data_IF_611197647499
#
_entry.id   IF_611197647499
#
_cell.length_a   1.000
_cell.length_b   1.000
_cell.length_c   1.000
_cell.angle_alpha   90.00
_cell.angle_beta   90.00
_cell.angle_gamma   90.00
#
_symmetry.space_group_name_H-M   'P 1'
#
loop_
_entity.id
_entity.type
_entity.pdbx_description
1 polymer ?
#
# COMPACT_ATOMS: atom_id res chain seq x y z
N UNK A 1 9.84 60.95 28.49
CA UNK A 1 9.10 59.99 27.39
C UNK A 1 9.89 59.05 27.27
N UNK A 2 9.04 57.64 27.99
CA UNK A 2 9.42 56.27 28.09
C UNK A 2 8.20 55.72 27.59
N UNK A 3 8.41 54.97 26.36
CA UNK A 3 6.78 54.03 25.57
C UNK A 3 7.05 53.46 25.90
N UNK A 4 6.21 52.57 26.75
CA UNK A 4 5.55 51.43 26.62
C UNK A 4 4.73 50.73 25.45
N UNK A 5 5.42 49.13 25.57
CA UNK A 5 5.33 48.34 24.22
C UNK A 5 4.78 47.23 24.97
N UNK A 6 3.83 47.24 25.17
CA UNK A 6 2.95 45.98 25.34
C UNK A 6 2.85 44.99 24.17
N UNK A 7 3.29 44.31 24.00
CA UNK A 7 3.24 43.22 22.62
C UNK A 7 2.39 42.19 23.11
N UNK A 8 1.18 41.89 22.07
CA UNK A 8 0.13 40.98 22.23
C UNK A 8 0.70 39.65 22.10
N UNK A 9 0.65 38.62 23.19
CA UNK A 9 0.70 37.37 22.18
C UNK A 9 -1.14 36.91 22.10
N UNK A 10 -1.25 36.92 20.85
CA UNK A 10 -2.21 36.69 20.21
C UNK A 10 -2.01 35.52 18.91
N UNK A 11 -2.06 34.46 18.78
CA UNK A 11 -2.21 33.31 18.09
C UNK A 11 -1.82 32.04 17.26
N UNK A 12 -2.15 31.42 18.01
CA UNK A 12 -2.07 29.87 17.95
C UNK A 12 -2.90 28.82 17.91
N UNK A 13 -3.88 29.22 18.94
CA UNK A 13 -4.90 28.14 19.36
C UNK A 13 -5.75 27.61 18.45
N UNK A 14 -6.26 28.34 17.18
CA UNK A 14 -7.08 28.24 16.52
C UNK A 14 -6.69 27.05 15.27
N UNK A 15 -5.55 26.64 14.94
CA UNK A 15 -5.47 25.86 14.17
C UNK A 15 -5.08 24.39 14.55
N UNK A 16 -4.75 24.01 16.36
CA UNK A 16 -5.34 23.05 16.28
C UNK A 16 -6.69 22.52 16.56
N UNK A 17 -7.29 23.36 17.17
CA UNK A 17 -8.56 23.06 17.26
C UNK A 17 -9.40 22.37 16.40
N UNK A 18 -9.33 23.18 15.08
CA UNK A 18 -10.02 23.34 13.46
C UNK A 18 -9.36 21.30 12.67
N UNK A 19 -7.46 21.17 13.64
CA UNK A 19 -7.07 19.89 12.56
C UNK A 19 -7.89 18.80 13.46
N UNK A 20 -7.96 18.90 14.61
CA UNK A 20 -8.46 17.79 16.08
C UNK A 20 -9.98 17.65 15.08
N UNK A 21 -10.69 18.73 14.66
CA UNK A 21 -12.27 18.44 14.50
C UNK A 21 -12.23 17.59 12.65
N UNK A 22 -11.20 18.12 12.20
CA UNK A 22 -10.94 17.88 10.97
C UNK A 22 -10.92 15.92 10.98
N UNK A 23 -9.84 15.72 11.80
CA UNK A 23 -9.08 14.45 12.26
C UNK A 23 -10.34 13.79 12.72
N UNK A 24 -11.34 14.15 13.58
CA UNK A 24 -12.58 13.21 13.81
C UNK A 24 -13.74 12.72 12.97
N UNK A 25 -13.66 14.00 12.44
CA UNK A 25 -14.79 13.62 10.80
C UNK A 25 -14.16 12.91 10.10
N UNK A 26 -12.54 12.59 9.92
CA UNK A 26 -12.03 12.13 9.12
C UNK A 26 -12.27 10.57 9.69
N UNK A 27 -12.24 10.11 11.18
CA UNK A 27 -12.04 9.00 11.78
C UNK A 27 -13.45 8.48 11.22
N UNK A 28 -14.27 9.10 11.45
CA UNK A 28 -16.26 9.06 10.67
C UNK A 28 -16.55 8.25 9.38
N UNK A 29 -15.94 9.08 8.69
CA UNK A 29 -15.77 8.40 7.34
C UNK A 29 -14.80 7.07 6.79
N UNK A 30 -13.58 6.82 7.47
CA UNK A 30 -12.93 5.82 7.50
C UNK A 30 -13.48 4.53 8.25
N UNK A 31 -14.52 4.96 9.04
CA UNK A 31 -15.34 4.24 9.02
C UNK A 31 -16.35 2.98 8.65
N UNK A 32 -17.32 4.30 8.23
CA UNK A 32 -18.23 3.71 6.89
C UNK A 32 -17.61 3.18 5.94
N UNK A 33 -16.10 3.88 5.07
CA UNK A 33 -15.54 2.77 4.44
C UNK A 33 -14.95 1.30 4.58
N UNK A 34 -14.65 1.50 5.60
CA UNK A 34 -14.21 -0.09 6.16
C UNK A 34 -15.53 -0.76 6.48
N UNK A 35 -16.61 -0.46 6.93
CA UNK A 35 -18.12 -1.24 6.49
C UNK A 35 -18.75 -1.49 5.64
N UNK A 36 -18.38 -0.36 4.59
CA UNK A 36 -18.52 -0.46 3.45
C UNK A 36 -17.63 -1.56 2.47
N UNK A 37 -16.55 -2.04 2.98
CA UNK A 37 -15.95 -2.89 2.48
C UNK A 37 -16.24 -4.19 2.96
N UNK A 38 -16.09 -4.17 4.37
CA UNK A 38 -16.82 -5.67 5.25
C UNK A 38 -18.04 -5.90 4.42
N UNK A 39 -18.97 -5.39 4.45
CA UNK A 39 -20.25 -5.94 3.52
C UNK A 39 -20.28 -6.82 2.70
N UNK A 40 -18.65 -6.78 2.20
CA UNK A 40 -18.77 -7.92 0.81
C UNK A 40 -17.53 -8.05 0.62
N UNK A 41 -16.80 -7.94 1.65
CA UNK A 41 -15.25 -8.89 1.80
C UNK A 41 -15.27 -9.63 3.15
N UNK A 42 -15.59 -10.82 3.40
CA UNK A 42 -15.54 -11.91 4.57
C UNK A 42 -14.27 -12.26 5.20
N UNK A 43 -13.94 -12.21 6.32
CA UNK A 43 -13.37 -12.77 7.40
C UNK A 43 -12.01 -12.68 6.86
N UNK A 44 -11.76 -10.94 6.23
CA UNK A 44 -10.56 -10.60 5.97
C UNK A 44 -10.42 -9.19 6.63
N UNK A 45 -10.57 -9.40 7.54
CA UNK A 45 -9.95 -7.95 8.62
C UNK A 45 -8.78 -7.15 8.32
N UNK A 46 -7.87 -7.97 8.68
CA UNK A 46 -6.78 -7.63 8.69
C UNK A 46 -6.46 -7.53 7.45
N UNK A 47 -6.42 -8.16 6.00
CA UNK A 47 -6.17 -7.64 4.98
C UNK A 47 -6.75 -6.25 4.83
N UNK A 48 -7.73 -6.23 4.99
CA UNK A 48 -9.05 -4.67 4.55
C UNK A 48 -8.02 -3.47 5.75
N UNK A 49 -7.75 -3.61 6.49
CA UNK A 49 -6.72 -2.73 7.29
C UNK A 49 -5.64 -2.71 6.35
N UNK A 50 -5.07 -3.57 6.36
CA UNK A 50 -3.52 -3.04 6.06
C UNK A 50 -3.71 -2.23 4.39
N UNK A 51 -4.77 -3.02 4.00
CA UNK A 51 -4.94 -2.62 2.63
C UNK A 51 -5.68 -1.23 2.66
N UNK A 52 -6.33 -0.64 3.26
CA UNK A 52 -6.73 0.75 3.87
C UNK A 52 -5.56 1.64 4.54
N UNK A 53 -4.97 1.07 5.20
CA UNK A 53 -3.41 1.54 5.28
C UNK A 53 -2.60 1.72 4.50
N UNK A 54 -2.42 1.18 3.49
CA UNK A 54 -1.62 1.64 2.40
C UNK A 54 -2.14 2.65 1.30
N UNK A 55 -3.51 2.78 1.34
CA UNK A 55 -3.83 3.58 0.59
C UNK A 55 -4.55 5.09 1.30
N UNK A 56 -4.45 5.09 2.75
CA UNK A 56 -4.51 6.09 3.45
C UNK A 56 -3.12 6.87 3.48
N UNK A 57 -1.99 5.95 3.52
CA UNK A 57 -0.73 6.19 3.43
C UNK A 57 -0.13 6.77 2.00
N UNK A 58 -0.91 6.60 0.93
CA UNK A 58 -0.47 6.97 -0.37
C UNK A 58 0.74 6.02 -0.75
N UNK A 59 0.53 4.86 -0.42
CA UNK A 59 1.59 3.70 -1.16
C UNK A 59 0.53 2.97 -1.82
N UNK A 60 1.30 1.73 -2.52
CA UNK A 60 1.33 0.61 -3.41
C UNK A 60 1.09 -0.50 -2.63
N UNK A 61 0.59 -1.66 -3.13
CA UNK A 61 0.06 -2.66 -1.83
C UNK A 61 0.59 -4.33 -3.15
N UNK A 62 1.22 -4.62 -2.11
CA UNK A 62 1.75 -6.26 -2.44
C UNK A 62 0.52 -6.84 -2.27
N UNK A 63 0.01 -7.81 -2.63
CA UNK A 63 -0.72 -8.58 -2.21
C UNK A 63 -0.66 -9.71 -2.75
N UNK A 64 -0.05 -11.28 -1.75
CA UNK A 64 0.63 -12.35 -1.44
C UNK A 64 -0.59 -13.38 -1.38
N UNK A 65 -1.06 -14.12 -2.49
CA UNK A 65 -1.80 -15.43 -2.06
C UNK A 65 -2.29 -16.13 -3.17
N UNK A 66 -2.75 -17.17 -2.67
CA UNK A 66 -2.83 -18.68 -3.88
C UNK A 66 -4.40 -17.64 -4.55
N UNK A 67 -4.87 -18.65 -5.82
CA UNK A 67 -6.12 -17.65 -6.53
C UNK A 67 -6.84 -18.44 -5.92
N UNK A 68 -8.03 -17.28 -5.52
CA UNK A 68 -9.26 -17.60 -5.46
C UNK A 68 -9.54 -17.06 -3.92
N UNK A 69 -8.86 -16.39 -3.18
CA UNK A 69 -8.98 -15.61 -2.30
C UNK A 69 -9.58 -14.28 -1.98
N UNK A 70 -10.05 -13.85 -3.12
CA UNK A 70 -10.96 -12.84 -3.55
C UNK A 70 -10.29 -11.75 -3.49
N UNK A 71 -8.96 -11.73 -3.65
CA UNK A 71 -8.31 -10.13 -4.40
C UNK A 71 -8.68 -9.31 -5.28
N UNK A 72 -9.60 -10.36 -6.20
CA UNK A 72 -10.15 -9.47 -7.21
C UNK A 72 -11.84 -8.19 -7.06
N UNK A 73 -11.85 -8.93 -6.11
CA UNK A 73 -13.33 -8.46 -5.47
C UNK A 73 -12.72 -7.25 -4.47
N UNK A 74 -12.06 -7.52 -3.91
CA UNK A 74 -11.39 -6.78 -2.89
C UNK A 74 -11.02 -5.22 -3.00
N UNK A 75 -10.37 -5.14 -4.60
CA UNK A 75 -10.00 -4.41 -5.10
C UNK A 75 -11.01 -3.48 -6.22
N UNK A 76 -11.73 -4.20 -6.52
CA UNK A 76 -13.31 -3.87 -6.98
C UNK A 76 -13.87 -3.06 -6.55
N UNK A 77 -14.06 -3.39 -5.12
CA UNK A 77 -14.81 -2.92 -3.77
C UNK A 77 -14.27 -1.58 -3.24
N UNK A 78 -12.93 -1.85 -3.25
CA UNK A 78 -12.22 -0.37 -2.86
C UNK A 78 -12.50 0.57 -3.97
N UNK A 79 -12.54 0.16 -5.52
CA UNK A 79 -12.45 1.23 -6.20
C UNK A 79 -13.95 1.87 -6.14
N UNK A 80 -15.03 1.25 -5.89
CA UNK A 80 -16.06 1.87 -5.83
C UNK A 80 -16.39 2.41 -4.70
N UNK A 81 -15.62 2.02 -3.60
CA UNK A 81 -15.89 2.42 -2.14
C UNK A 81 -15.74 4.35 -2.35
N UNK A 82 -14.35 4.52 -2.61
CA UNK A 82 -13.54 5.65 -3.06
C UNK A 82 -14.29 6.38 -4.09
N UNK A 83 -14.63 5.57 -5.01
CA UNK A 83 -15.06 6.25 -6.22
C UNK A 83 -13.79 6.67 -6.90
N UNK A 84 -12.86 5.69 -7.13
CA UNK A 84 -11.99 5.87 -7.48
C UNK A 84 -12.07 5.21 -9.25
N UNK A 85 -11.77 5.85 -10.14
CA UNK A 85 -11.35 4.86 -11.59
C UNK A 85 -10.44 3.77 -11.85
N UNK A 86 -10.80 2.95 -11.59
CA UNK A 86 -10.16 1.39 -11.30
C UNK A 86 -10.05 0.68 -12.69
N UNK A 87 -8.83 0.28 -13.11
CA UNK A 87 -8.63 -0.87 -13.97
C UNK A 87 -7.47 -2.21 -13.58
N UNK A 88 -7.88 -3.25 -14.15
CA UNK A 88 -7.31 -4.69 -14.19
C UNK A 88 -6.69 -5.20 -15.15
N UNK A 89 -5.20 -4.90 -15.14
CA UNK A 89 -4.49 -5.76 -15.93
C UNK A 89 -3.51 -6.87 -15.39
N UNK A 90 -3.84 -8.43 -16.17
CA UNK A 90 -3.59 -9.25 -16.28
C UNK A 90 -1.98 -9.36 -16.89
N UNK A 91 -0.78 -9.58 -15.94
CA UNK A 91 0.44 -9.58 -16.23
C UNK A 91 0.83 -11.23 -16.62
N UNK A 92 1.07 -11.31 -18.61
CA UNK A 92 1.39 -12.26 -18.88
C UNK A 92 2.90 -12.19 -19.63
N UNK A 93 3.58 -13.43 -20.07
CA UNK A 93 4.92 -13.34 -20.03
C UNK A 93 5.12 -12.20 -21.70
N UNK A 94 4.09 -12.28 -22.39
CA UNK A 94 3.93 -11.57 -23.51
C UNK A 94 3.74 -9.84 -23.55
N UNK A 95 3.34 -9.75 -22.24
CA UNK A 95 2.80 -8.23 -21.49
C UNK A 95 3.98 -7.28 -22.54
N UNK A 96 3.82 -6.34 -23.22
CA UNK A 96 4.68 -5.47 -23.62
C UNK A 96 5.03 -3.98 -22.34
N UNK A 97 5.75 -3.24 -22.37
CA UNK A 97 5.56 -2.09 -21.59
C UNK A 97 4.59 -0.94 -22.15
N UNK A 98 4.43 -0.94 -23.49
CA UNK A 98 3.43 -0.11 -24.39
C UNK A 98 1.99 -0.71 -23.92
N UNK A 99 1.60 -1.96 -23.36
CA UNK A 99 0.24 -2.28 -23.13
C UNK A 99 -0.38 -1.83 -21.44
N UNK A 100 0.52 -1.27 -20.96
CA UNK A 100 0.63 -0.61 -19.98
C UNK A 100 0.71 0.54 -19.50
N UNK A 101 1.83 1.09 -20.34
CA UNK A 101 1.84 2.69 -20.39
C UNK A 101 1.41 3.69 -21.09
N UNK A 102 0.64 3.20 -22.35
CA UNK A 102 0.35 3.07 -23.37
C UNK A 102 1.70 3.45 -24.66
N UNK A 103 0.81 3.78 -25.84
CA UNK A 103 1.81 4.10 -27.06
C UNK A 103 1.57 4.89 -27.78
N UNK A 104 1.90 5.50 -28.76
CA UNK A 104 1.91 5.82 -30.35
C UNK A 104 1.04 5.21 -31.09
N UNK A 105 -0.12 5.62 -31.88
CA UNK A 105 -0.87 4.88 -33.40
C UNK A 105 -0.96 5.98 -33.92
N UNK A 106 -0.68 5.68 -35.18
CA UNK A 106 -0.71 6.46 -36.25
C UNK A 106 -1.80 6.65 -37.04
N UNK A 107 -2.82 7.58 -36.82
CA UNK A 107 -4.46 7.78 -36.90
C UNK A 107 -4.03 8.92 -38.27
N UNK A 108 -4.59 7.88 -39.16
CA UNK A 108 -5.05 9.03 -40.81
C UNK A 108 -6.49 9.22 -40.57
N UNK A 109 -6.57 11.38 -40.16
CA UNK A 109 -7.54 11.73 -40.34
C UNK A 109 -8.63 11.88 -41.97
N UNK A 110 -9.65 11.95 -41.62
CA UNK A 110 -10.48 12.00 -42.70
C UNK A 110 -10.14 13.16 -44.28
N UNK A 111 -8.85 13.86 -43.72
CA UNK A 111 -8.08 14.69 -44.99
C UNK A 111 -7.07 13.94 -45.54
N UNK A 112 -6.45 13.08 -44.91
CA UNK A 112 -5.55 12.04 -45.48
C UNK A 112 -4.67 12.81 -45.10
N UNK A 113 -4.18 13.31 -44.03
CA UNK A 113 -2.90 13.50 -42.73
C UNK A 113 -3.26 12.28 -41.98
N UNK A 114 -1.74 12.20 -41.61
CA UNK A 114 -1.12 11.36 -41.07
C UNK A 114 -1.13 11.99 -39.63
N UNK A 115 -1.09 11.33 -38.57
CA UNK A 115 -0.70 11.99 -37.13
C UNK A 115 -0.04 10.97 -36.04
N UNK A 116 0.29 11.35 -35.04
CA UNK A 116 0.79 10.31 -34.21
C UNK A 116 -0.36 10.70 -33.03
N UNK A 117 -0.86 9.77 -32.30
CA UNK A 117 -2.34 9.77 -31.02
C UNK A 117 -1.53 9.01 -30.21
N UNK A 118 -1.56 9.72 -29.11
CA UNK A 118 -1.41 8.92 -27.58
C UNK A 118 -2.44 8.55 -27.36
N UNK A 119 -2.50 6.63 -27.06
CA UNK A 119 -3.29 5.63 -26.32
C UNK A 119 -2.84 5.72 -25.30
N UNK A 120 -3.83 5.93 -24.42
CA UNK A 120 -3.41 5.90 -22.60
C UNK A 120 -3.88 4.28 -22.57
N UNK A 121 -2.47 3.99 -21.39
CA UNK A 121 -2.34 2.71 -21.36
C UNK A 121 -3.24 2.14 -19.89
N UNK A 122 -3.48 1.20 -19.63
CA UNK A 122 -4.10 0.74 -17.84
C UNK A 122 -3.51 1.64 -17.15
N UNK A 123 -2.18 2.38 -16.47
CA UNK A 123 -1.97 2.84 -16.01
C UNK A 123 -2.65 4.67 -15.65
N UNK A 124 -3.31 5.14 -16.60
CA UNK A 124 -4.43 6.09 -16.57
C UNK A 124 -5.67 5.62 -15.77
N UNK A 125 -5.49 5.15 -14.74
CA UNK A 125 -6.63 5.79 -13.58
C UNK A 125 -6.23 5.76 -12.45
N UNK A 126 -7.27 5.73 -11.28
CA UNK A 126 -7.01 6.22 -9.97
C UNK A 126 -6.45 5.08 -9.20
N UNK A 127 -6.90 3.56 -9.70
CA UNK A 127 -6.87 2.46 -8.77
C UNK A 127 -6.32 1.10 -9.71
N UNK A 128 -5.34 0.95 -9.93
CA UNK A 128 -4.23 -0.04 -11.03
C UNK A 128 -4.79 -1.29 -10.07
N UNK A 129 -5.21 -2.52 -10.66
CA UNK A 129 -5.11 -4.06 -10.49
C UNK A 129 -3.90 -4.46 -11.20
N UNK A 130 -2.81 -4.98 -10.89
CA UNK A 130 -2.27 -5.78 -11.15
C UNK A 130 -1.62 -7.26 -11.13
N UNK A 131 -2.33 -8.16 -11.68
CA UNK A 131 -2.78 -9.18 -11.49
C UNK A 131 -1.55 -10.11 -11.67
N UNK A 132 -0.70 -10.78 -10.88
CA UNK A 132 0.33 -11.77 -11.14
C UNK A 132 1.35 -11.03 -11.48
N UNK A 133 1.91 -10.13 -11.39
CA UNK A 133 2.89 -9.01 -11.51
C UNK A 133 4.16 -10.01 -11.94
N UNK A 134 4.60 -11.08 -11.38
CA UNK A 134 5.66 -12.05 -11.53
C UNK A 134 5.63 -12.43 -12.82
N UNK A 135 4.65 -12.66 -13.63
CA UNK A 135 4.94 -13.62 -14.71
C UNK A 135 4.87 -12.57 -15.98
N UNK A 136 5.19 -11.26 -16.09
CA UNK A 136 5.59 -10.32 -17.07
C UNK A 136 7.03 -10.35 -16.70
N UNK A 137 8.06 -10.40 -17.92
CA UNK A 137 9.15 -9.66 -17.97
C UNK A 137 9.50 -8.52 -17.09
N UNK A 138 11.24 -8.13 -16.63
CA UNK A 138 11.80 -7.65 -15.82
C UNK A 138 11.81 -6.27 -16.04
N UNK A 139 11.20 -5.88 -17.97
CA UNK A 139 11.03 -4.72 -18.63
C UNK A 139 9.65 -4.03 -18.26
N UNK A 140 8.67 -5.25 -18.55
CA UNK A 140 7.41 -4.64 -17.82
C UNK A 140 7.17 -4.67 -16.52
N UNK A 141 7.69 -5.34 -15.88
CA UNK A 141 7.87 -4.33 -14.24
C UNK A 141 7.82 -3.49 -13.81
N UNK A 142 9.53 -3.27 -14.84
CA UNK A 142 10.23 -2.14 -14.65
C UNK A 142 9.51 -0.62 -14.62
N UNK A 143 8.53 -1.03 -16.07
CA UNK A 143 7.05 -0.08 -16.53
C UNK A 143 6.53 0.22 -15.42
N UNK A 144 5.64 -0.25 -14.81
CA UNK A 144 4.60 -0.32 -13.58
C UNK A 144 5.68 0.08 -12.74
N UNK A 145 6.72 0.08 -12.27
CA UNK A 145 7.55 0.50 -10.81
C UNK A 145 7.44 1.84 -11.02
N UNK A 146 8.00 2.30 -12.27
CA UNK A 146 8.43 3.63 -12.50
C UNK A 146 7.29 4.63 -12.60
N UNK A 147 6.34 3.97 -13.18
CA UNK A 147 4.66 4.75 -13.37
C UNK A 147 4.85 5.00 -11.70
N UNK A 148 4.69 4.01 -10.90
CA UNK A 148 4.45 3.57 -9.21
C UNK A 148 4.90 5.23 -8.66
N UNK A 149 6.30 5.03 -9.19
CA UNK A 149 7.50 6.33 -8.41
C UNK A 149 7.29 7.39 -8.85
N UNK A 150 7.15 7.37 -10.16
CA UNK A 150 7.27 9.19 -10.52
C UNK A 150 5.76 9.87 -11.01
N UNK A 151 4.91 9.21 -10.95
CA UNK A 151 3.45 9.30 -10.56
C UNK A 151 3.31 9.87 -12.25
N UNK A 152 3.55 9.33 -13.53
CA UNK A 152 3.93 10.20 -14.65
C UNK A 152 4.49 8.85 -15.68
N UNK A 153 4.21 8.88 -16.96
CA UNK A 153 5.28 7.89 -17.80
C UNK A 153 6.08 9.21 -19.04
N UNK A 154 7.08 8.14 -19.71
CA UNK A 154 7.16 8.94 -20.21
C UNK A 154 6.94 7.59 -21.85
N UNK A 155 6.60 8.54 -23.01
CA UNK A 155 6.02 7.92 -23.75
C UNK A 155 6.17 8.54 -25.40
N UNK A 156 7.38 8.21 -26.14
CA UNK A 156 7.68 8.84 -27.29
C UNK A 156 8.51 10.37 -27.08
N UNK A 157 9.34 10.18 -25.70
CA UNK A 157 9.81 11.65 -25.60
C UNK A 157 8.78 12.48 -24.88
N UNK A 158 7.32 12.54 -24.85
CA UNK A 158 6.72 12.74 -24.13
C UNK A 158 6.02 12.66 -23.12
N UNK A 159 5.98 13.55 -21.69
CA UNK A 159 5.85 13.13 -20.14
C UNK A 159 4.32 13.31 -20.39
N UNK A 160 3.12 12.47 -19.52
CA UNK A 160 2.13 12.40 -19.68
C UNK A 160 1.82 12.09 -17.41
N UNK A 161 1.41 12.74 -16.94
CA UNK A 161 0.54 12.93 -16.26
C UNK A 161 -0.05 11.95 -15.35
N UNK A 162 -0.41 10.90 -14.38
CA UNK A 162 -0.89 9.86 -13.69
C UNK A 162 -2.21 10.39 -13.07
N UNK A 163 -3.63 10.29 -13.51
CA UNK A 163 -4.94 10.47 -12.70
C UNK A 163 -4.26 10.26 -11.24
N UNK A 164 -4.80 11.79 -10.45
CA UNK A 164 -4.55 11.48 -8.37
C UNK A 164 -5.79 11.23 -8.07
N UNK A 165 -5.83 10.47 -7.11
CA UNK A 165 -4.92 9.46 -6.52
C UNK A 165 -4.48 8.66 -7.18
N UNK A 166 -3.07 8.17 -7.28
CA UNK A 166 -2.73 6.65 -8.16
C UNK A 166 -2.28 6.06 -7.22
N UNK A 167 -2.76 4.62 -6.93
CA UNK A 167 -2.92 3.39 -6.20
C UNK A 167 -2.53 2.22 -7.21
N UNK A 168 -1.53 1.62 -6.78
CA UNK A 168 -1.52 0.36 -7.48
C UNK A 168 -1.85 -1.07 -6.63
N UNK A 169 -2.45 -1.77 -6.64
CA UNK A 169 -2.70 -3.07 -5.95
C UNK A 169 -2.29 -4.38 -6.68
N UNK A 170 -0.93 -4.86 -6.22
CA UNK A 170 -0.63 -5.92 -7.52
C UNK A 170 -0.68 -6.70 -6.47
N UNK A 171 -0.45 -8.14 -7.38
CA UNK A 171 -0.93 -9.46 -6.91
C UNK A 171 0.00 -10.51 -6.96
N UNK A 172 0.50 -11.22 -6.41
CA UNK A 172 1.51 -12.17 -6.63
C UNK A 172 0.72 -13.77 -6.20
N UNK A 173 1.34 -14.84 -6.96
CA UNK A 173 0.30 -15.91 -6.64
C UNK A 173 2.28 -17.07 -5.93
N UNK A 174 2.36 -17.17 -5.35
CA UNK A 174 3.39 -17.63 -4.74
C UNK A 174 4.09 -19.35 -5.42
N UNK A 175 2.78 -19.93 -5.21
CA UNK A 175 2.62 -21.19 -5.71
C UNK A 175 3.48 -21.74 -7.13
N UNK A 176 2.82 -20.60 -7.94
CA UNK A 176 3.40 -20.54 -9.33
C UNK A 176 5.27 -20.42 -9.78
N UNK A 177 5.82 -21.22 -9.89
CA UNK A 177 6.86 -21.41 -9.84
C UNK A 177 7.32 -21.36 -11.65
N UNK A 178 6.58 -21.97 -12.57
CA UNK A 178 6.90 -21.81 -14.19
C UNK A 178 6.62 -21.09 -14.81
N UNK A 179 7.70 -20.12 -15.41
CA UNK A 179 7.52 -18.63 -16.49
C UNK A 179 7.49 -17.50 -15.58
N UNK A 180 7.67 -17.52 -14.23
CA UNK A 180 7.73 -16.15 -13.51
C UNK A 180 9.07 -15.82 -12.88
N UNK A 181 9.29 -14.66 -13.10
CA UNK A 181 10.01 -13.46 -12.83
C UNK A 181 10.38 -12.85 -11.58
N UNK A 182 10.96 -12.89 -10.32
CA UNK A 182 10.88 -12.34 -9.05
C UNK A 182 11.12 -11.48 -9.50
N UNK A 183 10.54 -9.93 -8.51
CA UNK A 183 10.53 -8.92 -8.80
C UNK A 183 12.36 -8.72 -7.38
N UNK A 184 13.23 -8.14 -8.00
CA UNK A 184 14.38 -7.81 -7.00
C UNK A 184 13.78 -6.94 -6.35
N UNK A 185 14.73 -6.98 -5.33
CA UNK A 185 14.60 -5.94 -4.07
C UNK A 185 14.67 -4.96 -4.20
N UNK A 186 14.99 -3.69 -4.76
CA UNK A 186 14.80 -2.89 -5.13
C UNK A 186 13.65 -2.42 -5.55
N UNK A 187 13.10 -3.59 -6.33
CA UNK A 187 11.54 -3.25 -6.76
C UNK A 187 10.41 -3.63 -5.68
N UNK A 188 10.91 -4.40 -4.61
CA UNK A 188 9.84 -4.67 -3.55
C UNK A 188 9.81 -3.57 -3.05
N UNK A 189 10.86 -2.88 -2.50
CA UNK A 189 10.82 -1.70 -1.67
C UNK A 189 10.39 -0.87 -2.23
N UNK A 190 9.82 -0.53 -3.44
CA UNK A 190 8.44 0.47 -3.55
C UNK A 190 7.16 0.17 -3.55
N UNK A 191 6.81 -1.29 -2.81
CA UNK A 191 5.84 -1.48 -2.34
C UNK A 191 5.03 -1.03 -1.03
N UNK A 192 4.91 -0.13 -0.58
CA UNK A 192 4.65 0.30 0.99
C UNK A 192 4.41 -0.64 2.01
N UNK A 193 3.27 -2.15 1.50
CA UNK A 193 3.71 -2.90 2.49
C UNK A 193 3.37 -4.28 1.86
N UNK A 194 3.60 -5.16 2.03
CA UNK A 194 3.20 -6.69 1.40
C UNK A 194 1.92 -7.12 1.82
N UNK A 195 0.80 -7.98 1.78
CA UNK A 195 -0.22 -7.94 2.63
C UNK A 195 -0.19 -9.81 1.95
N UNK A 196 -0.13 -10.73 3.44
CA UNK A 196 -0.56 -11.87 2.71
C UNK A 196 -2.15 -12.65 3.24
N UNK A 197 -2.60 -12.82 1.83
CA UNK A 197 -3.78 -13.47 1.91
C UNK A 197 -3.68 -14.51 1.82
N UNK A 198 -4.49 -15.25 3.12
CA UNK A 198 -4.47 -16.54 3.45
C UNK A 198 -6.03 -17.09 3.23
N UNK A 199 -5.92 -18.71 3.26
CA UNK A 199 -7.38 -19.52 3.55
C UNK A 199 -8.17 -18.61 4.50
N UNK A 200 -9.40 -18.51 4.64
CA UNK A 200 -10.46 -18.14 5.68
C UNK A 200 -10.71 -19.16 6.74
N UNK A 201 -11.04 -19.06 7.85
CA UNK A 201 -11.16 -19.99 8.56
C UNK A 201 -12.48 -21.03 8.30
N UNK A 202 -13.25 -21.91 8.75
CA UNK A 202 -13.88 -22.49 8.76
C UNK A 202 -15.45 -21.83 8.81
N UNK A 203 -15.81 -21.06 9.68
CA UNK A 203 -16.91 -20.07 9.81
C UNK A 203 -16.96 -19.13 8.66
N UNK A 204 -15.69 -18.10 8.07
CA UNK A 204 -15.72 -17.56 7.57
C UNK A 204 -16.24 -17.98 6.00
N UNK A 205 -15.64 -19.06 5.74
CA UNK A 205 -15.74 -19.82 4.72
C UNK A 205 -17.00 -20.85 4.45
N UNK A 206 -17.70 -20.75 5.34
CA UNK A 206 -19.01 -20.82 5.67
C UNK A 206 -20.00 -19.84 5.25
N UNK A 207 -19.68 -18.79 5.78
CA UNK A 207 -20.28 -17.30 5.33
C UNK A 207 -20.41 -16.76 4.29
N UNK A 208 -19.20 -16.96 3.58
CA UNK A 208 -18.69 -17.00 2.21
C UNK A 208 -19.87 -17.83 1.61
N UNK A 209 -19.49 -19.26 1.74
CA UNK A 209 -20.44 -19.99 1.04
C UNK A 209 -21.80 -19.63 0.75
N UNK A 210 -22.71 -19.41 2.20
CA UNK A 210 -24.08 -19.09 1.93
C UNK A 210 -24.11 -17.39 1.45
N UNK A 211 -22.94 -16.49 1.35
CA UNK A 211 -23.83 -14.83 1.21
C UNK A 211 -23.45 -14.77 -0.51
N UNK A 212 -22.25 -15.64 -1.45
CA UNK A 212 -21.55 -15.69 -2.60
C UNK A 212 -22.64 -16.39 -3.05
N UNK A 213 -23.26 -17.54 -2.67
CA UNK A 213 -24.01 -18.48 -3.51
C UNK A 213 -25.51 -18.03 -3.66
N UNK A 214 -25.58 -16.74 -2.94
CA UNK A 214 -27.58 -16.90 -2.51
C UNK A 214 -27.77 -15.60 -3.75
N UNK A 215 -29.05 -15.42 -4.03
CA UNK A 215 -29.59 -14.35 -5.13
C UNK A 215 -29.63 -13.61 -4.92
N UNK A 216 -29.21 -12.33 -3.64
CA UNK A 216 -28.71 -11.14 -2.92
C UNK A 216 -27.20 -10.79 -3.48
N UNK A 217 -26.80 -10.61 -4.25
CA UNK A 217 -25.58 -10.13 -4.35
C UNK A 217 -25.32 -8.44 -3.38
N UNK A 218 -24.73 -8.28 -2.97
CA UNK A 218 -24.53 -6.59 -2.15
C UNK A 218 -23.44 -6.28 -2.63
N UNK A 219 -24.01 -5.18 -3.82
CA UNK A 219 -22.90 -4.29 -4.26
C UNK A 219 -21.99 -3.21 -3.06
N UNK A 220 -21.02 -3.05 -3.30
CA UNK A 220 -20.11 -1.98 -2.66
C UNK A 220 -20.69 -0.49 -3.14
N UNK A 221 -21.33 0.33 -2.03
CA UNK A 221 -21.58 1.40 -2.13
C UNK A 221 -20.26 2.68 -2.55
N UNK A 222 -20.68 4.01 -2.94
CA UNK A 222 -19.34 4.87 -2.66
C UNK A 222 -19.64 5.58 -1.62
N UNK A 223 -18.54 5.47 -1.02
CA UNK A 223 -18.80 6.47 0.59
C UNK A 223 -17.93 7.63 0.39
N UNK A 224 -16.58 7.91 0.15
CA UNK A 224 -16.34 8.41 -0.40
C UNK A 224 -15.42 8.88 -1.85
N UNK A 225 -14.93 9.95 -2.03
CA UNK A 225 -14.63 10.50 -3.09
C UNK A 225 -13.19 10.79 -2.92
N UNK A 226 -12.18 10.25 -4.99
CA UNK A 226 -11.25 10.51 -4.82
C UNK A 226 -10.60 11.72 -4.00
N UNK A 227 -11.12 12.76 -4.24
CA UNK A 227 -10.44 14.09 -3.22
C UNK A 227 -10.55 14.54 -1.82
N UNK A 228 -11.46 13.68 -0.96
CA UNK A 228 -11.69 13.14 0.06
C UNK A 228 -10.56 12.19 0.75
N UNK A 229 -9.95 11.20 -0.28
CA UNK A 229 -9.24 10.11 -0.03
C UNK A 229 -7.73 11.06 0.08
N UNK A 230 -7.53 11.86 -0.91
CA UNK A 230 -6.60 12.63 -0.94
C UNK A 230 -6.40 13.68 0.55
N UNK A 231 -7.34 14.04 0.96
CA UNK A 231 -7.66 15.21 2.14
C UNK A 231 -6.87 14.31 3.23
N UNK A 232 -7.52 13.08 3.11
CA UNK A 232 -7.70 11.89 4.24
C UNK A 232 -6.14 11.87 4.33
N UNK A 233 -5.49 11.79 3.11
CA UNK A 233 -3.79 10.96 3.26
C UNK A 233 -2.79 12.53 3.21
N UNK A 234 -2.70 13.48 3.17
CA UNK A 234 -2.86 14.94 3.79
C UNK A 234 -3.01 14.85 5.29
N UNK A 235 -4.00 14.58 5.84
CA UNK A 235 -4.66 14.40 7.61
C UNK A 235 -3.50 13.64 8.44
N UNK A 236 -3.58 12.20 7.53
CA UNK A 236 -2.94 10.78 8.22
C UNK A 236 -0.78 11.53 8.38
N UNK A 237 -0.90 12.68 7.70
CA UNK A 237 0.82 13.12 7.91
C UNK A 237 0.68 14.27 9.05
N UNK A 238 -0.25 14.74 9.73
CA UNK A 238 -0.30 15.64 10.18
C UNK A 238 -0.65 14.99 11.69
N UNK A 239 -0.87 13.68 11.74
CA UNK A 239 -1.41 13.28 13.49
C UNK A 239 0.17 12.61 14.22
N UNK A 240 -0.66 13.21 15.46
CA UNK A 240 1.30 13.57 16.20
C UNK A 240 1.38 11.99 16.50
N UNK A 241 3.06 11.76 16.67
CA UNK A 241 3.42 10.40 17.08
C UNK A 241 4.22 10.70 18.59
N UNK A 242 3.99 9.84 19.46
CA UNK A 242 4.76 9.73 20.80
C UNK A 242 6.39 10.05 20.27
N UNK A 243 6.88 10.39 20.98
CA UNK A 243 8.50 9.56 20.99
C UNK A 243 8.75 8.28 20.98
N UNK A 244 8.07 7.67 22.27
CA UNK A 244 8.33 5.91 22.35
C UNK A 244 8.05 5.33 20.90
N UNK A 245 7.40 5.51 20.75
CA UNK A 245 6.82 5.30 19.38
C UNK A 245 7.95 5.42 18.20
N UNK A 246 8.27 6.83 17.91
CA UNK A 246 9.38 6.90 16.58
C UNK A 246 10.65 6.05 17.04
N UNK A 247 11.01 6.06 18.62
CA UNK A 247 12.16 5.18 19.39
C UNK A 247 12.10 3.31 18.78
N UNK A 248 11.22 2.70 19.23
CA UNK A 248 10.40 2.11 18.88
C UNK A 248 10.21 1.72 17.15
N UNK A 249 10.27 2.36 16.18
CA UNK A 249 10.62 2.26 15.04
C UNK A 249 12.09 2.11 14.24
N UNK A 250 12.49 3.40 15.20
CA UNK A 250 14.01 3.26 14.53
C UNK A 250 14.66 2.25 15.28
N UNK A 251 14.33 1.80 16.50
CA UNK A 251 14.86 0.53 17.08
C UNK A 251 14.48 -0.99 16.45
N UNK A 252 13.67 -1.06 16.02
CA UNK A 252 13.05 -1.92 14.86
C UNK A 252 14.03 -2.24 13.71
N UNK A 253 13.62 -0.83 13.06
CA UNK A 253 13.98 -1.30 11.54
C UNK A 253 15.91 -1.61 11.69
N UNK A 254 16.36 -0.52 12.82
CA UNK A 254 17.94 -0.04 12.95
C UNK A 254 18.59 -1.94 13.22
N UNK A 255 17.83 -2.36 14.29
CA UNK A 255 18.02 -3.79 14.66
C UNK A 255 17.89 -5.23 13.67
N UNK A 256 17.24 -4.92 12.79
CA UNK A 256 16.60 -5.44 11.78
C UNK A 256 18.11 -5.44 10.84
N UNK A 257 19.02 -4.64 10.61
CA UNK A 257 20.07 -4.26 10.04
C UNK A 257 21.28 -5.44 10.18
N UNK A 258 22.25 -6.20 9.65
CA UNK A 258 22.90 -6.53 9.81
C UNK A 258 24.07 -5.97 10.50
N UNK A 259 24.46 -5.10 9.59
CA UNK A 259 25.82 -4.38 9.36
C UNK A 259 25.16 -3.47 11.39
N UNK A 260 24.48 -3.32 11.89
CA UNK A 260 24.23 -2.10 12.43
C UNK A 260 23.59 -3.15 13.90
N UNK A 261 22.99 -4.16 13.93
CA UNK A 261 22.15 -5.21 14.88
C UNK A 261 23.64 -6.04 16.18
N UNK A 262 22.94 -5.60 17.22
CA UNK A 262 23.52 -6.15 18.18
C UNK A 262 22.74 -7.67 18.15
N UNK A 263 21.80 -7.74 17.94
CA UNK A 263 21.19 -9.39 17.81
C UNK A 263 22.40 -9.93 16.99
N UNK A 264 22.62 -11.53 17.83
CA UNK A 264 23.44 -12.27 16.81
C UNK A 264 22.99 -13.19 15.88
N UNK A 265 21.50 -13.60 15.85
CA UNK A 265 20.32 -14.14 15.18
C UNK A 265 20.42 -13.19 13.82
N UNK A 266 20.72 -11.73 13.93
CA UNK A 266 20.44 -10.93 12.40
C UNK A 266 21.54 -10.85 11.83
N UNK A 267 22.57 -10.43 12.84
CA UNK A 267 24.14 -11.16 12.11
C UNK A 267 24.78 -11.69 11.07
N UNK A 268 24.11 -13.11 11.68
CA UNK A 268 24.55 -14.22 11.22
C UNK A 268 23.56 -14.52 9.57
N UNK A 269 22.32 -14.04 9.87
CA UNK A 269 20.61 -15.05 9.14
C UNK A 269 20.54 -13.78 8.44
N UNK A 270 20.49 -12.91 8.51
CA UNK A 270 19.81 -11.78 7.33
C UNK A 270 20.85 -11.29 6.22
N UNK A 271 20.97 -11.52 5.15
CA UNK A 271 21.52 -11.12 4.15
C UNK A 271 21.73 -9.55 4.13
N UNK A 272 20.45 -9.43 4.30
CA UNK A 272 20.08 -7.87 3.73
C UNK A 272 19.00 -7.10 4.36
N UNK A 273 18.90 -6.02 5.10
CA UNK A 273 18.12 -5.84 5.56
C UNK A 273 16.82 -3.92 5.85
N UNK A 274 16.03 -3.90 5.97
CA UNK A 274 15.24 -2.81 6.03
C UNK A 274 16.12 -1.06 6.14
N UNK A 275 16.08 -0.75 4.79
CA UNK A 275 15.95 0.78 4.52
C UNK A 275 15.80 1.76 5.32
N UNK A 276 15.76 3.14 4.73
CA UNK A 276 15.15 4.21 5.36
C UNK A 276 13.56 4.34 5.01
N UNK A 277 13.37 3.84 4.03
CA UNK A 277 11.89 3.54 3.86
C UNK A 277 10.93 2.80 4.17
N UNK A 278 11.39 1.60 5.20
CA UNK A 278 10.56 0.69 6.35
C UNK A 278 10.49 1.46 7.99
N UNK A 279 11.25 2.64 7.77
CA UNK A 279 10.84 3.74 9.08
C UNK A 279 9.90 4.79 8.48
N UNK A 280 9.82 5.32 7.44
CA UNK A 280 8.78 6.17 6.94
C UNK A 280 7.88 5.52 6.54
N UNK A 281 7.85 4.37 6.28
CA UNK A 281 6.58 3.37 6.00
C UNK A 281 5.62 2.99 7.65
N UNK A 282 6.35 2.51 8.53
CA UNK A 282 5.93 2.21 9.80
C UNK A 282 5.25 3.48 10.31
N UNK A 283 6.47 4.37 10.30
CA UNK A 283 6.08 6.08 10.66
C UNK A 283 4.41 6.33 10.10
N UNK A 284 4.32 6.65 9.00
CA UNK A 284 2.85 6.99 8.09
C UNK A 284 1.76 5.95 8.62
N UNK A 285 2.25 3.98 8.34
CA UNK A 285 1.22 3.04 8.70
C UNK A 285 0.37 3.24 9.84
N UNK A 286 1.63 3.35 11.16
CA UNK A 286 0.86 3.55 12.41
C UNK A 286 0.18 5.12 12.65
N UNK A 287 -0.05 5.90 12.13
CA UNK A 287 -0.38 6.99 12.30
C UNK A 287 -1.85 6.51 11.51
N UNK A 288 -1.68 5.95 10.05
CA UNK A 288 -3.04 5.82 9.21
C UNK A 288 -3.67 4.47 10.25
N UNK A 289 -3.04 3.24 10.86
CA UNK A 289 -3.66 2.50 11.81
C UNK A 289 -4.66 2.82 13.14
N UNK A 290 -4.36 3.97 13.82
CA UNK A 290 -4.39 4.77 14.68
C UNK A 290 -6.02 5.47 14.70
N UNK A 291 -5.93 6.26 12.72
CA UNK A 291 -7.07 6.70 12.50
C UNK A 291 -7.92 5.68 12.22
N UNK A 292 -7.55 4.58 11.43
CA UNK A 292 -8.51 3.49 11.06
C UNK A 292 -9.24 2.97 12.91
N UNK A 293 -9.02 3.11 13.44
CA UNK A 293 -9.37 2.16 14.98
C UNK A 293 -9.86 3.50 15.97
N UNK A 294 -9.89 4.73 15.08
CA UNK A 294 -10.66 5.87 15.79
C UNK A 294 -9.50 6.37 17.29
N UNK A 295 -8.50 6.26 17.03
CA UNK A 295 -7.13 6.85 18.21
C UNK A 295 -6.69 8.26 17.60
N UNK A 296 -6.47 8.94 17.65
CA UNK A 296 -5.91 10.13 17.92
C UNK A 296 -4.29 10.12 17.84
N UNK A 297 -4.17 9.81 18.49
CA UNK A 297 -2.01 9.30 18.55
C UNK A 297 -2.37 7.45 18.38
N UNK A 298 -0.82 7.36 17.51
CA UNK A 298 -0.35 5.97 17.39
C UNK A 298 0.26 5.29 19.24
N UNK A 299 0.17 4.20 18.80
CA UNK A 299 0.87 3.15 20.01
C UNK A 299 1.98 2.45 19.54
N UNK A 300 2.91 1.91 20.73
CA UNK A 300 3.92 0.73 19.90
C UNK A 300 3.31 -0.60 19.74
N UNK A 301 1.95 -0.67 20.15
CA UNK A 301 1.35 -1.62 19.82
C UNK A 301 0.94 -1.65 18.17
N UNK A 302 0.72 -0.38 17.86
CA UNK A 302 0.93 -0.43 16.55
C UNK A 302 2.24 -0.71 15.03
N UNK A 303 2.94 -0.26 15.91
CA UNK A 303 4.56 -0.77 15.52
C UNK A 303 4.80 -1.80 15.25
N UNK A 304 4.30 -3.10 16.35
CA UNK A 304 4.22 -4.28 16.53
C UNK A 304 3.54 -5.14 15.02
N UNK A 305 2.07 -4.54 15.38
CA UNK A 305 0.86 -4.99 14.08
C UNK A 305 1.58 -4.68 12.51
N UNK A 306 2.08 -3.65 12.51
CA UNK A 306 2.55 -3.03 11.12
C UNK A 306 4.38 -3.82 10.65
N UNK A 307 5.20 -4.33 11.54
CA UNK A 307 6.20 -4.66 11.44
C UNK A 307 6.59 -5.76 10.39
N UNK A 308 5.63 -7.08 10.41
CA UNK A 308 5.29 -8.15 9.60
C UNK A 308 4.88 -7.20 8.13
N UNK A 309 4.08 -6.55 7.74
CA UNK A 309 3.44 -6.75 6.25
C UNK A 309 4.84 -5.59 6.03
N UNK A 310 5.07 -4.84 6.79
CA UNK A 310 5.97 -3.61 6.05
C UNK A 310 7.70 -4.35 6.16
N UNK A 311 8.26 -5.08 6.75
CA UNK A 311 9.49 -5.38 7.08
C UNK A 311 9.66 -7.33 6.04
N UNK A 312 8.99 -7.62 5.97
CA UNK A 312 9.32 -8.87 5.18
C UNK A 312 10.03 -9.12 4.08
N UNK A 313 8.73 -8.07 2.83
CA UNK A 313 9.89 -7.52 1.74
C UNK A 313 10.94 -6.75 1.54
N UNK A 314 11.39 -5.97 3.10
CA UNK A 314 12.77 -5.20 2.90
C UNK A 314 13.38 -6.16 3.41
N UNK A 315 13.63 -7.19 3.47
CA UNK A 315 14.38 -8.22 4.07
C UNK A 315 15.03 -9.57 3.47
N UNK A 316 15.87 -10.03 3.63
CA UNK A 316 15.98 -11.44 3.16
C UNK A 316 17.62 -12.17 3.90
N UNK A 317 17.00 -13.42 3.73
CA UNK A 317 17.94 -14.18 4.47
C UNK A 317 19.10 -14.97 3.64
N UNK A 318 20.11 -15.03 4.97
CA UNK A 318 21.39 -15.53 4.20
C UNK A 318 21.38 -17.09 3.40
N UNK A 319 21.31 -18.00 2.94
CA UNK A 319 21.36 -18.84 2.06
C UNK A 319 21.65 -19.77 3.29
N UNK A 320 22.37 -20.00 4.12
CA UNK A 320 22.40 -20.88 5.23
C UNK A 320 21.39 -20.77 6.31
N UNK A 321 21.06 -19.13 6.69
CA UNK A 321 19.28 -19.34 6.91
C UNK A 321 18.23 -20.33 6.78
N UNK A 322 18.30 -20.19 5.46
CA UNK A 322 17.15 -20.70 5.06
C UNK A 322 17.57 -22.51 4.96
N UNK A 323 18.21 -22.76 4.97
CA UNK A 323 18.47 -24.46 4.73
C UNK A 323 18.58 -24.72 6.19
N UNK A 324 18.38 -24.15 7.44
CA UNK A 324 18.21 -24.07 9.00
C UNK A 324 16.70 -24.27 8.86
N UNK A 325 15.70 -23.97 8.46
CA UNK A 325 14.49 -23.53 8.11
C UNK A 325 14.18 -21.90 8.84
N UNK A 326 15.17 -20.93 9.11
CA UNK A 326 15.17 -19.75 9.81
C UNK A 326 13.55 -18.98 8.28
N UNK A 327 12.52 -18.54 9.10
CA UNK A 327 11.88 -17.49 8.17
C UNK A 327 12.07 -15.83 8.40
N UNK A 328 11.88 -15.45 7.74
CA UNK A 328 11.64 -13.99 7.46
C UNK A 328 10.82 -13.23 8.80
N UNK A 329 9.63 -14.32 8.80
CA UNK A 329 8.52 -13.88 10.05
C UNK A 329 9.23 -13.92 11.42
N UNK A 330 9.68 -14.83 11.42
CA UNK A 330 10.42 -15.54 13.37
C UNK A 330 11.43 -14.11 13.39
N UNK A 331 12.26 -13.92 11.95
CA UNK A 331 13.11 -12.50 12.23
C UNK A 331 12.25 -11.41 12.86
N UNK A 332 11.36 -11.30 11.83
CA UNK A 332 10.72 -9.98 12.44
C UNK A 332 10.01 -10.15 13.92
N UNK A 333 9.58 -10.96 14.02
CA UNK A 333 9.07 -11.49 15.51
C UNK A 333 10.10 -11.00 16.62
N UNK A 334 11.42 -11.79 16.32
CA UNK A 334 12.61 -11.16 16.86
C UNK A 334 12.80 -9.74 17.11
N UNK A 335 12.92 -9.28 15.93
CA UNK A 335 12.94 -7.89 16.09
C UNK A 335 11.55 -7.10 17.04
N UNK A 336 10.18 -7.71 16.90
CA UNK A 336 9.26 -7.02 18.03
C UNK A 336 9.66 -7.06 18.86
N UNK A 337 9.87 -8.36 19.93
CA UNK A 337 10.58 -8.35 21.57
C UNK A 337 11.74 -7.54 21.72
N UNK A 338 11.83 -7.00 20.67
CA UNK A 338 13.32 -6.02 21.00
C UNK A 338 12.39 -4.35 21.95
N UNK A 339 11.36 -4.07 21.16
CA UNK A 339 10.25 -3.33 21.99
C UNK A 339 8.78 -3.11 22.95
N UNK A 340 8.75 -4.73 23.03
CA UNK A 340 8.01 -4.92 24.24
C UNK A 340 9.17 -4.78 25.51
#
# INVERSE_FOLDING_TARGET
>A
MTTNTKNKATGDGGNTDDLVDAIDGLVDDIAKVRDGVGRVIFGQETVIEETLITLLAGGHCLLVGVPGLGKTRLVETLGKVFGMDEKRVQFTPDLMPGDILGSEVLEESESGKRGFRFVKGPVFCQLLMADEINRASPRTQSALLQAMQEHRVSVAGQYHDLPKPFHVLATQNPLEQEGTYPLPEAQLDRFFMQVDVTHPDLETEREILIKTTGADTQDAKRVMDPKALMRAQSLVRHVPVGESVAEAILKVVRAGRPDASDLPEIRNYVSWGPGPRASQALMLGVRARAMIQGRLSPSVEDVYALAHPILRHRMALTFGARAEGVTVGQIIDRLCQIIE
#
